data_IF_123261643844
#
_entry.id   IF_123261643844
#
_cell.length_a   1.000
_cell.length_b   1.000
_cell.length_c   1.000
_cell.angle_alpha   90.00
_cell.angle_beta   90.00
_cell.angle_gamma   90.00
#
_symmetry.space_group_name_H-M   'P 1'
#
loop_
_entity.id
_entity.type
_entity.pdbx_description
1 polymer ?
#
# COMPACT_ATOMS: atom_id res chain seq x y z
N UNK A 1 39.54 25.62 -15.36
CA UNK A 1 38.37 23.92 -14.94
C UNK A 1 36.58 24.38 -14.32
N UNK A 2 35.66 24.23 -15.50
CA UNK A 2 34.33 24.66 -14.87
C UNK A 2 34.07 23.81 -13.79
N UNK A 3 33.22 23.82 -13.04
CA UNK A 3 32.46 23.56 -12.13
C UNK A 3 31.36 22.83 -13.03
N UNK A 4 31.27 21.66 -13.53
CA UNK A 4 30.33 21.82 -14.30
C UNK A 4 29.21 21.10 -13.91
N UNK A 5 28.67 21.34 -12.22
CA UNK A 5 27.45 20.70 -11.98
C UNK A 5 25.91 21.68 -11.56
N UNK A 6 25.29 20.72 -11.63
CA UNK A 6 23.91 21.34 -11.69
C UNK A 6 23.47 21.48 -10.00
N UNK A 7 22.99 22.29 -9.56
CA UNK A 7 22.26 23.12 -8.49
C UNK A 7 21.24 22.91 -8.29
N UNK A 8 20.22 22.48 -7.27
CA UNK A 8 18.84 22.09 -6.84
C UNK A 8 18.77 22.56 -5.78
N UNK A 9 17.83 23.37 -5.43
CA UNK A 9 17.27 23.82 -4.40
C UNK A 9 15.59 23.55 -3.82
N UNK A 10 15.44 22.69 -2.92
CA UNK A 10 14.07 22.32 -2.38
C UNK A 10 14.00 22.70 -0.85
N UNK A 11 12.83 23.21 -0.11
CA UNK A 11 12.71 23.35 1.13
C UNK A 11 12.16 21.91 1.49
N UNK A 12 12.54 21.71 2.72
CA UNK A 12 12.15 20.35 2.99
C UNK A 12 11.30 20.59 4.48
N UNK A 13 9.76 20.55 4.50
CA UNK A 13 8.95 20.83 5.48
C UNK A 13 8.55 19.61 6.65
N UNK A 14 9.24 18.64 6.20
CA UNK A 14 8.37 17.19 6.76
C UNK A 14 9.82 17.47 7.97
N UNK A 15 9.16 17.10 9.44
CA UNK A 15 10.03 17.12 10.36
C UNK A 15 11.07 16.16 10.63
N UNK A 16 10.26 14.64 10.25
CA UNK A 16 10.98 13.45 10.15
C UNK A 16 12.27 13.53 9.18
N UNK A 17 12.03 14.08 8.09
CA UNK A 17 12.70 13.93 7.03
C UNK A 17 14.15 14.92 7.35
N UNK A 18 13.64 16.24 8.12
CA UNK A 18 14.68 17.03 9.03
C UNK A 18 15.45 16.50 10.01
N UNK A 19 14.58 15.79 10.96
CA UNK A 19 15.49 14.80 11.79
C UNK A 19 16.41 13.95 11.42
N UNK A 20 16.41 13.23 10.22
CA UNK A 20 17.02 11.97 9.98
C UNK A 20 17.99 13.03 9.05
N UNK A 21 17.50 13.76 8.30
CA UNK A 21 18.94 14.71 7.82
C UNK A 21 20.01 15.51 8.87
N UNK A 22 19.34 15.98 9.94
CA UNK A 22 20.51 16.53 10.86
C UNK A 22 21.46 15.33 11.18
N UNK A 23 20.61 14.35 11.63
CA UNK A 23 21.52 13.02 12.05
C UNK A 23 22.74 12.99 11.17
N UNK A 24 22.54 12.63 9.81
CA UNK A 24 23.10 12.48 9.09
C UNK A 24 24.56 13.46 8.35
N UNK A 25 23.91 15.05 9.14
CA UNK A 25 25.02 15.83 8.92
C UNK A 25 26.12 15.78 9.85
N UNK A 26 25.18 15.07 10.99
CA UNK A 26 26.28 15.15 12.43
C UNK A 26 27.40 14.00 12.11
N UNK A 27 26.97 12.91 11.30
CA UNK A 27 28.06 11.68 10.67
C UNK A 27 28.61 12.11 9.61
N UNK A 28 28.53 12.65 8.03
CA UNK A 28 29.02 13.16 7.40
C UNK A 28 29.78 14.73 7.32
N UNK A 29 29.23 15.91 8.44
CA UNK A 29 30.41 16.73 9.00
C UNK A 29 29.65 17.81 7.63
N UNK A 30 28.56 17.61 6.69
CA UNK A 30 28.13 18.91 6.32
C UNK A 30 26.38 18.19 5.80
N UNK A 31 25.55 18.72 6.07
CA UNK A 31 24.16 17.84 4.83
C UNK A 31 24.71 18.19 3.05
N UNK A 32 25.35 19.00 2.61
CA UNK A 32 25.91 18.41 1.45
C UNK A 32 26.56 17.15 1.25
N UNK A 33 27.23 17.17 1.97
CA UNK A 33 28.08 15.12 1.99
C UNK A 33 26.97 14.06 2.58
N UNK A 34 25.86 14.60 2.95
CA UNK A 34 24.97 13.59 3.74
C UNK A 34 23.66 13.41 2.48
N UNK A 35 23.75 14.36 1.95
CA UNK A 35 22.87 14.06 0.24
C UNK A 35 23.91 13.76 -0.91
N UNK A 36 24.55 13.98 -0.98
CA UNK A 36 25.71 12.97 -1.84
C UNK A 36 25.62 11.97 -1.68
N UNK A 37 26.00 11.46 -0.30
CA UNK A 37 26.00 10.06 0.28
C UNK A 37 24.52 9.14 0.15
N UNK A 38 23.72 9.95 0.62
CA UNK A 38 22.46 9.29 0.33
C UNK A 38 22.14 9.17 -1.43
N UNK A 39 22.59 9.96 -1.96
CA UNK A 39 21.99 9.72 -3.69
C UNK A 39 23.09 9.15 -4.08
N UNK A 40 24.83 8.64 -3.82
CA UNK A 40 25.47 7.96 -4.02
C UNK A 40 25.10 6.61 -3.90
N UNK A 41 24.38 6.37 -2.52
CA UNK A 41 23.44 5.05 -2.27
C UNK A 41 22.57 4.95 -2.74
N UNK A 42 21.30 5.78 -3.02
CA UNK A 42 20.74 5.39 -4.44
C UNK A 42 20.79 4.89 -5.44
N UNK A 43 22.27 5.55 -6.07
CA UNK A 43 22.72 5.23 -7.34
C UNK A 43 23.40 3.83 -7.44
N UNK A 44 24.03 3.55 -6.26
CA UNK A 44 24.49 2.16 -6.11
C UNK A 44 23.13 1.09 -5.88
N UNK A 45 22.28 0.98 -5.29
CA UNK A 45 21.47 0.43 -4.77
C UNK A 45 20.94 0.36 -6.74
N UNK A 46 20.52 0.98 -7.33
CA UNK A 46 20.41 1.24 -8.88
C UNK A 46 20.82 0.35 -9.91
N UNK A 47 22.24 0.13 -9.45
CA UNK A 47 23.26 -0.99 -10.71
C UNK A 47 23.08 -2.36 -9.83
N UNK A 48 22.48 -2.04 -8.73
CA UNK A 48 21.91 -4.21 -8.44
C UNK A 48 20.81 -4.26 -8.58
N UNK A 49 20.04 -3.14 -8.82
CA UNK A 49 18.65 -3.39 -9.00
C UNK A 49 18.36 -3.41 -10.28
N UNK A 50 18.57 -4.53 -11.36
CA UNK A 50 18.62 -4.63 -12.87
C UNK A 50 17.11 -4.16 -13.34
N UNK A 51 17.42 -2.92 -14.18
CA UNK A 51 16.23 -2.08 -14.83
C UNK A 51 15.67 -3.47 -15.53
N UNK A 52 14.16 -3.54 -14.87
CA UNK A 52 13.41 -4.58 -15.65
C UNK A 52 12.12 -4.05 -16.59
N UNK A 53 12.20 -4.28 -18.19
CA UNK A 53 11.49 -3.42 -18.84
C UNK A 53 9.92 -3.94 -18.71
N UNK A 54 9.64 -2.43 -18.81
CA UNK A 54 7.97 -2.47 -18.89
C UNK A 54 6.71 -2.96 -19.40
N UNK A 55 6.89 -4.22 -19.57
CA UNK A 55 6.38 -5.49 -19.68
C UNK A 55 5.99 -6.75 -19.44
N UNK A 56 6.94 -6.85 -18.75
CA UNK A 56 6.62 -8.42 -17.62
C UNK A 56 7.18 -7.78 -16.25
N UNK A 57 5.72 -7.74 -15.60
CA UNK A 57 5.99 -7.35 -14.23
C UNK A 57 7.08 -8.34 -13.53
N UNK A 58 8.64 -7.84 -13.30
CA UNK A 58 9.43 -8.99 -12.57
C UNK A 58 9.26 -8.78 -11.19
N UNK A 59 8.02 -9.19 -10.60
CA UNK A 59 7.89 -10.02 -9.67
C UNK A 59 8.44 -11.62 -9.06
N UNK A 60 9.41 -11.73 -8.56
CA UNK A 60 10.05 -12.87 -7.95
C UNK A 60 8.21 -13.73 -7.68
N UNK A 61 8.01 -14.78 -8.37
CA UNK A 61 6.91 -16.05 -8.17
C UNK A 61 6.83 -15.91 -6.75
N UNK A 62 7.48 -16.18 -5.19
CA UNK A 62 7.15 -16.12 -4.04
C UNK A 62 6.82 -14.96 -3.49
N UNK A 63 6.98 -13.72 -4.44
CA UNK A 63 6.40 -12.02 -4.35
C UNK A 63 5.07 -12.14 -3.98
N UNK A 64 5.15 -12.76 -5.71
CA UNK A 64 3.41 -13.15 -6.72
C UNK A 64 2.80 -13.95 -5.42
N UNK A 65 3.04 -15.17 -5.13
CA UNK A 65 2.24 -15.73 -3.89
C UNK A 65 2.01 -15.15 -2.85
N UNK A 66 2.97 -14.34 -2.47
CA UNK A 66 2.31 -13.57 -0.74
C UNK A 66 1.53 -12.42 -1.62
N UNK A 67 1.44 -11.77 -3.06
CA UNK A 67 0.47 -10.35 -3.27
C UNK A 67 -1.35 -11.32 -3.09
N UNK A 68 -1.17 -12.50 -3.53
CA UNK A 68 -2.54 -13.24 -3.47
C UNK A 68 -3.03 -13.45 -2.26
N UNK A 69 -2.18 -14.07 -0.90
CA UNK A 69 -2.03 -14.11 0.37
C UNK A 69 -2.87 -12.90 0.67
N UNK A 70 -2.40 -11.91 0.43
CA UNK A 70 -2.98 -10.06 1.18
C UNK A 70 -4.16 -10.22 0.27
N UNK A 71 -4.27 -10.17 -1.02
CA UNK A 71 -5.83 -10.07 -1.82
C UNK A 71 -6.94 -11.08 -1.31
N UNK A 72 -6.58 -12.31 -1.01
CA UNK A 72 -7.52 -12.99 -0.03
C UNK A 72 -7.73 -12.39 1.51
N UNK A 73 -6.86 -11.74 2.35
CA UNK A 73 -7.12 -11.31 3.52
C UNK A 73 -7.61 -10.04 3.18
N UNK A 74 -7.21 -9.00 2.48
CA UNK A 74 -8.05 -7.67 2.56
C UNK A 74 -8.87 -7.09 1.41
N UNK A 75 -8.86 -7.82 0.48
CA UNK A 75 -9.45 -7.78 -0.49
C UNK A 75 -7.95 -6.11 -1.44
N UNK A 76 -8.73 -6.01 -2.72
CA UNK A 76 -8.01 -5.13 -3.68
C UNK A 76 -8.44 -3.68 -2.83
N UNK A 77 -7.04 -3.04 -2.80
CA UNK A 77 -7.66 -1.19 -2.20
C UNK A 77 -7.34 -1.55 -0.83
N UNK A 78 -7.91 -2.88 -0.05
CA UNK A 78 -7.58 -2.98 1.79
C UNK A 78 -6.29 -2.77 2.32
N UNK A 79 -6.38 -2.34 3.55
CA UNK A 79 -5.13 -2.16 4.15
C UNK A 79 -5.35 -2.70 5.14
N UNK A 80 -3.78 -3.13 5.55
CA UNK A 80 -3.49 -4.19 6.88
C UNK A 80 -2.06 -3.54 7.20
N UNK A 81 -1.95 -3.24 8.73
CA UNK A 81 -1.05 -3.09 9.34
C UNK A 81 0.24 -3.79 8.75
N UNK A 82 1.37 -3.28 9.13
CA UNK A 82 2.57 -4.29 8.14
C UNK A 82 3.88 -5.02 9.13
N UNK A 83 3.27 -4.95 10.38
CA UNK A 83 3.27 -6.12 11.16
C UNK A 83 2.81 -6.98 11.29
N UNK A 84 1.06 -6.93 10.69
CA UNK A 84 0.12 -8.16 10.89
C UNK A 84 0.38 -8.90 9.27
N UNK A 85 0.69 -7.97 8.19
CA UNK A 85 1.12 -8.41 6.52
C UNK A 85 2.24 -9.29 7.24
N UNK A 86 3.40 -8.82 7.54
CA UNK A 86 4.63 -9.55 7.84
C UNK A 86 4.36 -10.53 8.31
N UNK A 87 3.35 -11.07 9.44
CA UNK A 87 3.27 -12.50 10.00
C UNK A 87 2.32 -13.32 9.10
N UNK A 88 0.79 -13.02 8.52
CA UNK A 88 0.14 -13.49 7.82
C UNK A 88 1.59 -13.98 6.77
N UNK A 89 1.73 -13.72 6.03
CA UNK A 89 3.01 -13.53 4.56
C UNK A 89 4.08 -14.99 5.17
N UNK A 90 4.35 -14.35 6.16
CA UNK A 90 5.60 -15.62 7.41
C UNK A 90 5.29 -16.84 7.31
N UNK A 91 3.99 -16.83 7.87
CA UNK A 91 3.39 -18.15 8.22
C UNK A 91 2.67 -18.97 6.83
N UNK A 92 2.10 -17.82 5.45
CA UNK A 92 1.38 -18.76 4.12
C UNK A 92 2.64 -18.93 3.51
N UNK A 93 3.89 -18.22 3.11
CA UNK A 93 4.86 -18.50 2.94
C UNK A 93 6.00 -19.45 3.37
N UNK A 94 5.68 -20.04 4.86
CA UNK A 94 7.17 -20.53 5.48
C UNK A 94 8.21 -19.92 5.56
N UNK A 95 8.56 -18.44 5.78
CA UNK A 95 9.23 -17.54 5.96
C UNK A 95 9.76 -17.05 7.04
N UNK A 96 10.98 -16.68 7.49
CA UNK A 96 11.34 -15.96 8.93
C UNK A 96 10.89 -14.76 8.57
N UNK A 97 9.93 -14.01 9.34
CA UNK A 97 9.40 -12.37 9.35
C UNK A 97 10.35 -11.45 8.94
N UNK A 98 11.54 -11.64 9.10
CA UNK A 98 12.84 -10.88 8.81
C UNK A 98 12.82 -10.97 7.40
N UNK A 99 12.77 -12.00 7.11
CA UNK A 99 12.85 -12.00 5.53
C UNK A 99 12.02 -12.07 4.52
N UNK A 100 10.47 -11.61 5.06
CA UNK A 100 9.13 -11.32 4.83
C UNK A 100 9.37 -9.95 3.31
N UNK A 101 9.74 -8.53 4.45
CA UNK A 101 9.91 -7.51 4.02
C UNK A 101 10.82 -7.49 2.80
N UNK A 102 12.23 -8.33 2.73
CA UNK A 102 13.01 -8.37 1.93
C UNK A 102 12.47 -8.96 0.56
N UNK A 103 12.11 -9.88 1.07
CA UNK A 103 11.82 -11.10 -0.38
C UNK A 103 10.25 -11.17 -0.73
N UNK A 104 9.12 -10.09 -0.13
CA UNK A 104 7.89 -10.20 -0.60
C UNK A 104 8.23 -8.89 -0.44
N UNK A 105 6.99 -7.96 0.37
CA UNK A 105 6.81 -6.73 0.07
C UNK A 105 7.73 -5.58 -0.51
N UNK A 106 9.15 -5.36 -0.13
CA UNK A 106 9.66 -4.52 -1.06
C UNK A 106 9.52 -4.88 -2.81
N UNK A 107 9.68 -5.83 -3.03
CA UNK A 107 9.46 -6.47 -4.42
C UNK A 107 7.73 -6.04 -5.29
N UNK A 108 7.19 -5.90 -3.93
CA UNK A 108 5.58 -5.80 -4.71
C UNK A 108 5.45 -4.08 -4.27
N UNK A 109 5.99 -3.23 -3.38
CA UNK A 109 6.20 -2.31 -3.56
C UNK A 109 6.39 -1.60 -4.44
N UNK A 110 7.77 -1.97 -5.30
CA UNK A 110 8.47 -1.49 -6.32
C UNK A 110 7.92 -1.39 -7.62
N UNK A 111 7.14 -2.92 -7.70
CA UNK A 111 6.58 -3.06 -8.90
C UNK A 111 5.03 -2.34 -8.38
N UNK A 112 4.88 -1.57 -7.55
CA UNK A 112 2.95 -0.82 -7.44
C UNK A 112 1.85 -1.67 -7.23
N UNK A 113 2.09 -2.84 -6.57
CA UNK A 113 1.06 -4.09 -6.62
C UNK A 113 0.81 -3.65 -4.81
N UNK A 114 2.03 -2.92 -4.25
CA UNK A 114 1.25 -2.75 -2.76
C UNK A 114 1.85 -1.03 -2.61
N UNK A 115 1.01 0.01 -1.78
CA UNK A 115 1.72 1.07 -1.76
C UNK A 115 1.48 1.18 -0.08
N UNK A 116 2.40 2.12 0.66
CA UNK A 116 3.06 2.42 1.70
C UNK A 116 1.85 3.39 2.34
N UNK A 117 0.93 3.56 3.31
CA UNK A 117 0.52 4.94 3.97
C UNK A 117 1.31 4.86 5.30
N UNK A 118 1.57 6.14 5.12
CA UNK A 118 2.37 6.61 5.92
C UNK A 118 1.26 7.85 7.22
N UNK A 119 0.53 7.77 6.53
CA UNK A 119 -0.67 9.50 7.23
C UNK A 119 -1.22 8.80 8.54
N UNK A 120 -0.69 7.43 9.05
CA UNK A 120 -1.80 6.88 10.32
C UNK A 120 -0.80 6.95 11.41
N UNK A 121 -1.18 6.69 12.70
CA UNK A 121 -0.60 6.39 13.18
C UNK A 121 0.29 4.90 13.69
N UNK A 122 0.04 4.25 12.71
CA UNK A 122 0.77 2.92 12.09
C UNK A 122 1.38 2.69 11.22
N UNK A 123 2.52 2.09 10.06
CA UNK A 123 2.71 2.33 9.15
C UNK A 123 1.75 1.18 8.31
N UNK A 124 0.88 1.48 7.63
CA UNK A 124 0.03 0.16 6.43
C UNK A 124 0.32 0.23 5.52
N UNK A 125 0.21 -0.70 4.61
CA UNK A 125 -0.14 -1.24 3.45
C UNK A 125 -1.07 -1.77 2.72
N UNK A 126 -1.46 -0.70 1.67
CA UNK A 126 -2.34 -1.01 0.79
C UNK A 126 -2.24 -1.88 -0.27
N UNK A 127 -3.33 -2.90 -0.80
CA UNK A 127 -3.11 -3.70 -1.77
C UNK A 127 -3.80 -3.08 -3.05
N UNK A 128 -2.96 -3.33 -3.49
CA UNK A 128 -3.45 -3.03 -4.86
C UNK A 128 -3.94 -3.83 -6.61
N UNK A 129 -4.20 -3.23 -7.71
CA UNK A 129 -4.19 -3.99 -9.07
C UNK A 129 -3.17 -3.87 -9.19
N UNK A 130 -3.06 -5.51 -10.05
CA UNK A 130 -2.39 -6.10 -11.10
C UNK A 130 -2.26 -5.96 -12.48
N UNK A 131 -3.04 -5.06 -13.08
CA UNK A 131 -3.31 -4.59 -13.92
C UNK A 131 -2.59 -3.62 -14.81
N UNK A 132 -1.46 -3.11 -13.62
CA UNK A 132 -0.43 -2.10 -14.33
C UNK A 132 -0.88 -0.49 -14.41
N UNK A 133 -2.14 -0.43 -13.81
CA UNK A 133 -3.00 1.16 -13.60
C UNK A 133 -1.95 1.50 -11.73
N UNK A 134 -1.27 2.86 -12.13
CA UNK A 134 -0.81 3.17 -10.26
C UNK A 134 -1.99 3.89 -9.66
N UNK A 135 -2.08 2.91 -8.95
CA UNK A 135 -2.45 2.90 -7.03
C UNK A 135 -2.81 4.14 -6.82
N UNK A 136 -1.40 5.35 -6.95
CA UNK A 136 -0.96 6.55 -6.72
C UNK A 136 -1.44 7.33 -7.89
N UNK A 137 -2.51 7.02 -8.66
CA UNK A 137 -2.99 8.04 -9.82
C UNK A 137 -3.50 8.96 -8.73
N UNK A 138 -3.92 10.24 -8.89
CA UNK A 138 -4.99 11.05 -8.36
C UNK A 138 -6.29 10.76 -8.87
N UNK A 139 -6.65 10.25 -7.94
CA UNK A 139 -8.66 9.70 -8.68
C UNK A 139 -9.05 10.76 -9.73
N UNK A 140 -9.23 10.04 -10.97
CA UNK A 140 -10.15 11.67 -12.10
C UNK A 140 -11.00 11.93 -11.21
N UNK A 141 -11.29 12.73 -10.38
CA UNK A 141 -12.11 13.16 -9.51
C UNK A 141 -13.43 13.44 -10.87
N UNK A 142 -14.60 13.14 -10.48
CA UNK A 142 -15.39 13.32 -11.46
C UNK A 142 -15.56 14.72 -12.52
N UNK A 143 -15.50 14.70 -13.36
CA UNK A 143 -15.51 15.64 -14.59
C UNK A 143 -16.25 16.61 -14.33
N UNK A 144 -16.91 18.28 -13.73
CA UNK A 144 -17.42 18.47 -13.29
C UNK A 144 -18.09 19.43 -15.13
N UNK A 145 -18.63 19.19 -15.29
CA UNK A 145 -19.59 19.19 -16.51
C UNK A 145 -21.09 19.00 -16.52
N UNK A 146 -21.82 19.79 -15.96
CA UNK A 146 -23.07 20.44 -16.43
C UNK A 146 -24.53 19.87 -15.44
N UNK A 147 -25.16 20.64 -14.35
CA UNK A 147 -26.09 20.67 -14.17
C UNK A 147 -27.97 20.23 -14.75
N UNK A 148 -28.29 19.87 -14.13
CA UNK A 148 -29.99 19.92 -13.75
C UNK A 148 -30.74 19.31 -14.91
N UNK A 149 -31.36 18.52 -14.41
CA UNK A 149 -33.47 18.47 -13.96
C UNK A 149 -33.82 17.78 -12.65
N UNK A 150 -34.54 18.40 -11.73
CA UNK A 150 -34.95 17.59 -10.99
C UNK A 150 -36.19 16.63 -11.25
N UNK A 151 -36.31 15.52 -10.55
CA UNK A 151 -37.82 15.06 -10.10
C UNK A 151 -37.67 14.01 -9.56
N UNK A 152 -37.57 14.16 -7.98
CA UNK A 152 -39.06 13.96 -7.14
C UNK A 152 -39.52 12.61 -6.95
N UNK A 153 -38.87 12.18 -5.31
CA UNK A 153 -39.23 11.23 -4.34
C UNK A 153 -39.66 10.19 -4.32
N UNK A 154 -39.47 9.18 -3.78
CA UNK A 154 -40.20 7.88 -2.81
C UNK A 154 -40.15 6.75 -3.64
N UNK A 155 -39.47 5.78 -2.81
CA UNK A 155 -40.51 4.66 -1.65
C UNK A 155 -39.64 3.50 -1.76
N UNK A 156 -39.61 3.69 0.06
CA UNK A 156 -39.59 1.97 0.16
C UNK A 156 -38.36 1.54 0.79
N UNK A 157 -38.08 1.29 1.87
CA UNK A 157 -37.11 0.74 2.67
C UNK A 157 -37.61 -0.22 3.27
N UNK A 158 -37.70 -1.56 2.58
CA UNK A 158 -38.64 -2.81 3.57
C UNK A 158 -38.06 -4.24 2.89
N UNK A 159 -36.81 -4.22 2.80
CA UNK A 159 -36.25 -5.36 2.49
C UNK A 159 -34.73 -5.57 3.27
N UNK A 160 -35.03 -5.78 4.28
CA UNK A 160 -33.74 -6.24 5.23
C UNK A 160 -34.19 -6.43 6.18
N UNK A 161 -35.20 -6.48 6.67
CA UNK A 161 -35.63 -7.20 8.72
C UNK A 161 -36.75 -8.51 8.14
N UNK A 162 -36.86 -9.25 7.42
CA UNK A 162 -37.81 -10.54 7.50
C UNK A 162 -37.15 -11.63 6.92
N UNK A 163 -35.58 -12.07 7.73
CA UNK A 163 -35.21 -12.87 7.65
C UNK A 163 -34.80 -13.61 8.97
N UNK A 164 -34.77 -13.27 9.92
CA UNK A 164 -34.91 -13.55 11.69
C UNK A 164 -36.23 -14.04 12.58
N UNK A 165 -37.23 -13.82 11.50
CA UNK A 165 -38.29 -14.31 12.32
C UNK A 165 -38.75 -15.71 11.98
N UNK A 166 -38.18 -16.36 11.25
CA UNK A 166 -38.14 -18.14 10.87
C UNK A 166 -37.58 -18.72 11.82
N UNK A 167 -36.75 -18.85 12.66
CA UNK A 167 -36.68 -19.75 13.55
C UNK A 167 -36.66 -19.88 15.08
N UNK A 168 -37.90 -18.86 15.14
CA UNK A 168 -38.32 -18.99 16.68
C UNK A 168 -40.15 -19.80 17.11
N UNK A 169 -40.71 -20.38 15.49
CA UNK A 169 -41.76 -20.83 15.57
C UNK A 169 -41.69 -22.53 15.16
N UNK A 170 -40.24 -23.20 15.64
CA UNK A 170 -40.54 -24.49 15.24
C UNK A 170 -40.17 -25.74 16.09
N UNK A 171 -40.38 -25.28 17.35
CA UNK A 171 -40.04 -25.84 19.08
C UNK A 171 -41.19 -26.02 19.75
N UNK A 172 -42.32 -25.80 19.57
CA UNK A 172 -43.53 -25.95 20.17
C UNK A 172 -44.61 -26.79 19.74
N UNK A 173 -44.74 -27.96 20.64
CA UNK A 173 -45.98 -29.10 20.44
C UNK A 173 -45.95 -30.49 19.51
N UNK A 174 -45.12 -31.83 20.00
CA UNK A 174 -45.90 -32.70 20.36
C UNK A 174 -45.48 -33.90 21.18
N UNK A 175 -45.31 -34.24 22.23
CA UNK A 175 -46.91 -35.28 22.49
C UNK A 175 -46.46 -35.32 24.12
N UNK A 176 -47.80 -35.69 25.15
CA UNK A 176 -48.02 -36.26 26.56
C UNK A 176 -48.03 -37.56 26.02
N UNK A 177 -47.91 -38.13 27.16
CA UNK A 177 -47.84 -39.49 27.61
C UNK A 177 -47.01 -40.14 28.60
#
# INVERSE_FOLDING_TARGET
>A
MSDDGRVAKAPISDERRLEVLEAAEEEHGSMADAVRHALDRLADASETEAETSPGEVDVPAKALEGYWELVEWTEVGGRIEIGTAESVLANALNIPKPGVRSRVIKPLVNENLLWKDWAHEGVWLVVGRRDGEPLNAPERGPTPEASSTSSEAATDGSEARKRLDELASAGEVVSDV
#
